data_IF_349016127192
#
_entry.id   IF_349016127192
#
_cell.length_a   1.000
_cell.length_b   1.000
_cell.length_c   1.000
_cell.angle_alpha   90.00
_cell.angle_beta   90.00
_cell.angle_gamma   90.00
#
_symmetry.space_group_name_H-M   'P 1'
#
loop_
_entity.id
_entity.type
_entity.pdbx_description
1 polymer ?
#
# COMPACT_ATOMS: atom_id res chain seq x y z
N UNK A 1 -8.50 -11.87 -8.51
CA UNK A 1 -8.07 -11.75 -7.17
C UNK A 1 -9.04 -11.95 -6.62
N UNK A 2 -9.42 -13.28 -6.11
CA UNK A 2 -11.04 -13.25 -5.16
C UNK A 2 -10.35 -12.79 -3.65
N UNK A 3 -8.94 -13.42 -3.35
CA UNK A 3 -8.81 -12.78 -1.83
C UNK A 3 -9.02 -11.04 -2.04
N UNK A 4 -8.51 -11.10 -2.59
CA UNK A 4 -7.96 -9.39 -2.81
C UNK A 4 -9.37 -8.50 -3.05
N UNK A 5 -10.03 -8.94 -3.80
CA UNK A 5 -11.32 -8.95 -3.92
C UNK A 5 -12.09 -8.83 -2.10
N UNK A 6 -12.08 -10.07 -1.55
CA UNK A 6 -12.37 -10.04 -0.33
C UNK A 6 -12.20 -9.26 1.04
N UNK A 7 -10.92 -8.41 0.98
CA UNK A 7 -10.53 -7.80 1.57
C UNK A 7 -10.75 -6.07 1.16
N UNK A 8 -11.15 -5.86 -0.17
CA UNK A 8 -11.89 -4.60 -0.29
C UNK A 8 -13.06 -4.66 -0.20
N UNK A 9 -13.72 -5.78 0.14
CA UNK A 9 -15.09 -5.80 0.08
C UNK A 9 -15.59 -5.72 1.94
N UNK A 10 -14.03 -6.04 2.26
CA UNK A 10 -14.61 -5.61 3.93
C UNK A 10 -15.01 -4.02 4.03
N UNK A 11 -16.26 -3.47 4.47
CA UNK A 11 -16.47 -2.36 4.77
C UNK A 11 -15.65 -1.45 5.43
N UNK A 12 -15.34 -2.14 6.69
CA UNK A 12 -14.19 -1.61 7.40
C UNK A 12 -12.65 -0.85 6.83
N UNK A 13 -12.16 -2.19 6.02
CA UNK A 13 -10.82 -2.10 5.49
C UNK A 13 -11.04 -1.44 4.53
N UNK A 14 -12.41 -1.27 3.87
CA UNK A 14 -12.45 -0.41 2.33
C UNK A 14 -12.30 0.92 2.83
N UNK A 15 -12.75 1.28 4.16
CA UNK A 15 -13.00 2.54 4.51
C UNK A 15 -11.17 2.82 4.86
N UNK A 16 -10.77 2.13 5.70
CA UNK A 16 -8.88 2.03 5.87
C UNK A 16 -8.61 2.71 4.77
N UNK A 17 -8.64 1.57 3.23
CA UNK A 17 -7.70 1.97 2.36
C UNK A 17 -8.08 2.84 1.54
N UNK A 18 -9.47 3.39 1.93
CA UNK A 18 -9.90 5.23 1.10
C UNK A 18 -8.97 6.04 1.55
N UNK A 19 -8.77 6.00 3.10
CA UNK A 19 -7.64 6.84 3.84
C UNK A 19 -5.75 7.30 3.39
N UNK A 20 -6.36 6.14 2.79
CA UNK A 20 -4.40 6.01 1.46
C UNK A 20 -4.38 6.91 0.67
N UNK A 21 -3.75 7.78 0.94
CA UNK A 21 -3.50 8.75 -0.24
C UNK A 21 -2.96 7.99 -1.72
N UNK A 22 -3.40 8.29 -2.42
CA UNK A 22 -3.08 7.68 -4.05
C UNK A 22 -2.11 7.15 -4.47
N UNK A 23 -0.69 7.87 -3.55
CA UNK A 23 1.01 7.28 -3.67
C UNK A 23 1.11 6.27 -2.56
N UNK A 24 0.15 6.32 -1.57
CA UNK A 24 0.45 4.93 -0.47
C UNK A 24 -0.30 4.09 -1.38
N UNK A 25 -1.46 4.03 -1.68
CA UNK A 25 -1.99 2.94 -2.19
C UNK A 25 -1.22 2.26 -3.23
N UNK A 26 -0.38 3.08 -4.24
CA UNK A 26 -0.26 2.31 -4.86
C UNK A 26 0.94 1.60 -4.44
N UNK A 27 1.89 2.25 -3.87
CA UNK A 27 3.01 1.83 -2.91
C UNK A 27 2.53 -0.02 -2.25
N UNK A 28 1.61 0.47 -1.72
CA UNK A 28 1.25 -0.86 -1.07
C UNK A 28 0.94 -1.75 -1.83
N UNK A 29 0.08 -1.35 -2.96
CA UNK A 29 -0.55 -2.65 -3.92
C UNK A 29 1.26 -2.71 -4.88
N UNK A 30 1.71 -2.27 -4.85
CA UNK A 30 3.03 -2.99 -5.64
C UNK A 30 4.16 -3.99 -5.34
N UNK A 31 3.99 -3.34 -3.81
CA UNK A 31 4.57 -3.92 -2.63
C UNK A 31 4.00 -5.30 -2.54
N UNK A 32 2.53 -5.27 -2.05
CA UNK A 32 2.15 -6.61 -1.24
C UNK A 32 1.22 -7.53 -2.87
N UNK A 33 0.99 -7.07 -3.71
CA UNK A 33 0.21 -7.68 -4.65
C UNK A 33 0.89 -8.26 -5.76
N UNK A 34 1.95 -7.21 -5.93
CA UNK A 34 3.00 -6.96 -7.45
C UNK A 34 3.97 -7.92 -7.22
N UNK A 35 4.41 -7.68 -5.63
CA UNK A 35 5.72 -8.47 -4.95
C UNK A 35 7.29 -7.54 -5.83
N UNK A 36 6.76 -5.70 -5.95
CA UNK A 36 8.08 -5.34 -5.93
C UNK A 36 8.34 -4.93 -4.54
N UNK A 37 9.90 -5.25 -4.76
CA UNK A 37 10.48 -4.44 -3.70
C UNK A 37 11.05 -3.28 -3.67
N UNK A 38 11.21 -2.71 -2.30
CA UNK A 38 11.37 -1.26 -1.94
C UNK A 38 11.73 -0.34 -2.71
N UNK A 39 13.03 -1.09 -2.69
CA UNK A 39 14.12 -0.61 -3.99
C UNK A 39 13.86 -0.12 -5.32
N UNK A 40 12.97 -1.04 -5.52
CA UNK A 40 12.71 -1.59 -7.21
C UNK A 40 11.62 -0.38 -7.29
N UNK A 41 10.45 0.08 -6.18
CA UNK A 41 9.21 1.16 -6.04
C UNK A 41 10.19 2.27 -6.31
N UNK A 42 11.42 2.32 -5.32
CA UNK A 42 11.87 3.70 -5.45
C UNK A 42 12.45 4.19 -6.52
N UNK A 43 12.54 3.04 -7.70
CA UNK A 43 13.61 3.27 -8.94
C UNK A 43 12.27 3.65 -9.91
N UNK A 44 10.89 3.41 -9.53
CA UNK A 44 10.13 3.42 -10.24
C UNK A 44 9.47 5.02 -10.39
N UNK A 45 9.73 5.07 -8.70
CA UNK A 45 9.04 6.88 -8.68
C UNK A 45 10.07 8.12 -8.70
N UNK A 46 11.53 7.56 -8.55
CA UNK A 46 12.53 8.02 -8.93
C UNK A 46 13.09 9.17 -7.81
N UNK A 47 12.48 8.44 -6.53
CA UNK A 47 13.11 8.55 -5.17
C UNK A 47 13.41 7.76 -4.34
N UNK A 48 13.96 8.26 -3.28
CA UNK A 48 14.71 7.03 -2.61
C UNK A 48 13.88 5.82 -2.11
N UNK A 49 14.49 5.07 -1.32
CA UNK A 49 13.77 3.50 -0.49
C UNK A 49 13.38 3.82 0.80
N UNK A 50 14.14 4.63 1.46
CA UNK A 50 14.02 5.29 2.72
C UNK A 50 12.23 5.95 2.76
N UNK A 51 11.97 6.66 1.57
CA UNK A 51 10.98 7.04 1.36
C UNK A 51 10.21 6.04 1.09
N UNK A 52 10.10 5.45 0.22
CA UNK A 52 9.57 4.20 -0.16
C UNK A 52 8.60 3.41 1.38
N UNK A 53 9.48 3.34 2.20
CA UNK A 53 9.79 2.19 3.32
C UNK A 53 8.79 3.15 4.29
N UNK A 54 9.25 4.20 4.54
CA UNK A 54 8.48 5.65 5.17
C UNK A 54 6.44 5.40 5.26
N UNK A 55 6.38 5.23 3.46
CA UNK A 55 4.85 5.49 2.90
C UNK A 55 4.39 4.06 2.83
N UNK A 56 5.06 3.15 3.15
CA UNK A 56 4.60 1.43 3.06
C UNK A 56 3.84 1.79 4.58
N UNK A 57 5.14 1.51 5.39
CA UNK A 57 4.76 1.76 6.78
C UNK A 57 3.54 2.60 7.26
N UNK A 58 3.56 3.90 6.82
CA UNK A 58 2.30 4.63 7.64
C UNK A 58 1.08 4.18 6.77
N UNK A 59 1.14 3.69 5.59
CA UNK A 59 -0.07 2.86 4.91
C UNK A 59 -0.98 1.84 5.46
N UNK A 60 0.43 1.20 5.83
CA UNK A 60 -0.35 -0.05 6.55
C UNK A 60 -1.13 0.40 7.80
N UNK A 61 -0.19 0.88 8.81
CA UNK A 61 -0.50 1.88 10.01
C UNK A 61 -1.79 2.05 10.06
N UNK A 62 -2.37 2.71 8.70
CA UNK A 62 -3.67 3.06 8.74
C UNK A 62 -4.48 2.04 8.68
N UNK A 63 -4.07 0.96 7.77
CA UNK A 63 -4.80 -0.22 7.43
C UNK A 63 -5.29 -0.93 8.74
N UNK A 64 -4.57 -0.51 9.86
CA UNK A 64 -4.51 -1.56 11.09
C UNK A 64 -5.28 -1.20 12.20
N UNK A 65 -6.13 0.68 11.81
CA UNK A 65 -6.91 1.11 12.71
C UNK A 65 -8.16 -0.44 13.29
N UNK A 66 -8.33 -0.75 12.62
CA UNK A 66 -9.73 -1.40 12.84
C UNK A 66 -9.67 -2.41 13.94
#
# INVERSE_FOLDING_TARGET
MDRLENILINVELGKCYERLTPRERNIISLYYLEGYKDEEIATFYGITQQVINRLRKKGINKLKIF
#
